data_IF_044238334027
#
_entry.id   IF_044238334027
#
_cell.length_a   1.000
_cell.length_b   1.000
_cell.length_c   1.000
_cell.angle_alpha   90.00
_cell.angle_beta   90.00
_cell.angle_gamma   90.00
#
_symmetry.space_group_name_H-M   'P 1'
#
loop_
_entity.id
_entity.type
_entity.pdbx_description
1 polymer ?
#
# COMPACT_ATOMS: atom_id res chain seq x y z
N UNK A 1 -14.23 3.00 -15.72
CA UNK A 1 -13.59 1.89 -14.41
C UNK A 1 -14.36 0.56 -14.91
N UNK A 2 -15.29 0.23 -15.56
CA UNK A 2 -16.30 -0.80 -15.21
C UNK A 2 -15.42 -1.82 -15.31
N UNK A 3 -13.96 -2.08 -15.35
CA UNK A 3 -13.13 -3.51 -15.42
C UNK A 3 -11.89 -3.48 -14.68
N UNK A 4 -11.81 -2.94 -13.69
CA UNK A 4 -10.81 -2.78 -13.11
C UNK A 4 -11.19 -2.89 -11.31
N UNK A 5 -10.56 -4.19 -10.95
CA UNK A 5 -10.87 -4.98 -9.60
C UNK A 5 -10.18 -3.48 -8.31
N UNK A 6 -11.24 -2.80 -8.17
CA UNK A 6 -10.89 -1.84 -7.56
C UNK A 6 -10.67 -1.86 -6.45
N UNK A 7 -12.04 -2.38 -5.80
CA UNK A 7 -12.61 -2.75 -4.78
C UNK A 7 -11.93 -4.02 -3.80
N UNK A 8 -11.87 -4.87 -4.79
CA UNK A 8 -10.80 -6.39 -4.44
C UNK A 8 -9.41 -5.93 -4.12
N UNK A 9 -8.71 -4.84 -5.09
CA UNK A 9 -7.38 -4.29 -4.47
C UNK A 9 -7.44 -3.94 -3.71
N UNK A 10 -7.81 -2.95 -3.29
CA UNK A 10 -8.12 -2.09 -1.90
C UNK A 10 -8.06 -3.15 -0.63
N UNK A 11 -9.09 -3.92 -0.86
CA UNK A 11 -9.50 -5.56 0.15
C UNK A 11 -8.24 -5.71 0.57
N UNK A 12 -7.13 -5.98 -0.40
CA UNK A 12 -5.90 -6.84 -0.29
C UNK A 12 -4.87 -6.07 0.16
N UNK A 13 -5.06 -4.69 0.26
CA UNK A 13 -3.66 -3.79 0.56
C UNK A 13 -4.58 -3.53 2.12
N UNK A 14 -5.22 -3.58 2.52
CA UNK A 14 -5.95 -3.74 3.26
C UNK A 14 -5.33 -4.65 4.52
N UNK A 15 -5.58 -6.00 4.26
CA UNK A 15 -4.72 -7.25 4.67
C UNK A 15 -3.49 -7.31 4.47
N UNK A 16 -2.64 -6.58 4.08
CA UNK A 16 -1.30 -6.18 3.67
C UNK A 16 -0.92 -5.12 4.85
N UNK A 17 -1.69 -3.99 5.12
CA UNK A 17 -1.51 -3.13 6.17
C UNK A 17 -1.74 -3.17 7.36
N UNK A 18 -2.49 -4.39 7.90
CA UNK A 18 -2.94 -5.08 8.98
C UNK A 18 -1.48 -5.98 9.11
N UNK A 19 -1.26 -6.87 8.54
CA UNK A 19 -0.41 -8.15 8.72
C UNK A 19 1.09 -7.95 8.71
N UNK A 20 1.43 -6.87 8.02
CA UNK A 20 2.55 -7.24 7.30
C UNK A 20 3.36 -5.88 6.76
N UNK A 21 2.55 -5.17 6.44
CA UNK A 21 3.09 -3.68 6.34
C UNK A 21 2.31 -2.24 6.47
N UNK A 22 2.59 -2.40 8.06
CA UNK A 22 1.58 -0.99 8.79
C UNK A 22 2.03 0.59 7.66
N UNK A 23 3.16 0.46 7.02
CA UNK A 23 3.55 1.85 6.51
C UNK A 23 2.86 2.48 5.95
N UNK A 24 2.00 1.27 4.84
CA UNK A 24 1.17 1.64 3.94
C UNK A 24 -0.36 1.97 3.98
N UNK A 25 -0.36 1.86 5.39
CA UNK A 25 -2.02 2.30 5.86
C UNK A 25 -2.52 3.45 5.97
N UNK A 26 -1.55 4.79 5.61
CA UNK A 26 -1.62 5.95 5.63
C UNK A 26 -2.79 5.89 3.85
N UNK A 27 -2.09 5.43 3.11
CA UNK A 27 -2.68 5.20 1.64
C UNK A 27 -3.06 5.06 1.05
N UNK A 28 -3.62 2.87 1.75
CA UNK A 28 -4.90 2.55 1.81
C UNK A 28 -5.85 2.98 2.38
N UNK A 29 -5.37 3.95 3.49
CA UNK A 29 -6.96 4.62 4.12
C UNK A 29 -7.67 5.98 3.00
N UNK A 30 -6.66 6.51 2.43
CA UNK A 30 -7.15 7.69 1.24
C UNK A 30 -7.84 6.84 0.37
N UNK A 31 -7.17 5.53 -0.52
CA UNK A 31 -7.85 5.02 -1.23
C UNK A 31 -9.23 4.26 -1.23
N UNK A 32 -9.15 4.17 -0.06
CA UNK A 32 -10.83 3.27 0.79
C UNK A 32 -11.67 4.29 0.84
N UNK A 33 -11.72 5.45 0.63
CA UNK A 33 -12.55 6.43 0.41
C UNK A 33 -13.55 6.24 -0.70
N UNK A 34 -12.51 5.78 -1.79
CA UNK A 34 -13.27 5.76 -3.25
C UNK A 34 -13.54 4.61 -3.77
N UNK A 35 -14.46 3.42 -2.95
CA UNK A 35 -14.49 2.20 -3.28
C UNK A 35 -15.70 2.00 -4.30
N UNK A 36 -16.47 2.87 -3.86
CA UNK A 36 -17.84 3.18 -5.03
C UNK A 36 -17.58 3.66 -6.13
N UNK A 37 -16.47 4.73 -6.71
CA UNK A 37 -16.76 5.65 -7.61
C UNK A 37 -15.07 6.01 -7.79
N UNK A 38 -14.69 4.92 -7.92
CA UNK A 38 -12.92 5.28 -8.30
C UNK A 38 -12.91 5.83 -9.73
N UNK A 39 -12.10 7.21 -9.59
CA UNK A 39 -11.44 7.53 -11.09
C UNK A 39 -10.03 7.48 -11.35
N UNK A 40 -9.20 7.30 -12.46
CA UNK A 40 -8.31 7.09 -13.01
C UNK A 40 -7.28 7.02 -11.94
N UNK A 41 -7.46 8.45 -11.76
CA UNK A 41 -6.23 8.98 -10.79
C UNK A 41 -6.41 7.89 -8.95
N UNK A 42 -7.29 7.35 -8.44
CA UNK A 42 -7.45 6.60 -7.86
C UNK A 42 -6.70 5.30 -7.88
N UNK A 43 -7.30 4.78 -8.94
CA UNK A 43 -6.17 3.35 -9.66
C UNK A 43 -4.49 3.69 -9.80
N UNK A 44 -4.39 4.70 -10.07
CA UNK A 44 -2.90 5.37 -10.26
C UNK A 44 -2.16 5.23 -8.99
N UNK A 45 -2.98 5.67 -8.26
CA UNK A 45 -2.11 5.36 -6.75
C UNK A 45 -2.66 4.44 -5.83
N UNK A 46 -3.72 3.13 -6.55
CA UNK A 46 -3.22 2.06 -5.96
C UNK A 46 -2.09 0.60 -7.05
N UNK A 47 -1.77 1.63 -7.94
CA UNK A 47 -0.84 0.75 -8.62
C UNK A 47 0.51 1.18 -8.33
N UNK A 48 0.97 2.99 -7.81
CA UNK A 48 1.60 3.23 -7.11
C UNK A 48 1.95 1.75 -5.84
N UNK A 49 0.89 2.05 -4.70
CA UNK A 49 1.21 1.29 -3.91
C UNK A 49 1.76 -0.26 -4.01
N UNK A 50 1.40 -0.54 -5.26
CA UNK A 50 1.81 -2.16 -5.29
C UNK A 50 3.18 -1.83 -6.09
N UNK A 51 3.75 -1.08 -6.82
CA UNK A 51 5.32 -0.98 -7.05
C UNK A 51 5.91 -0.72 -5.98
N UNK A 52 5.85 0.14 -4.99
CA UNK A 52 6.26 0.53 -3.90
C UNK A 52 6.13 -1.30 -2.83
N UNK A 53 5.22 -1.51 -2.56
CA UNK A 53 5.25 -3.31 -2.38
C UNK A 53 6.42 -4.35 -2.85
N UNK A 54 6.38 -3.92 -4.14
CA UNK A 54 7.10 -4.58 -5.24
C UNK A 54 8.49 -4.18 -4.76
N UNK A 55 8.87 -3.40 -4.84
CA UNK A 55 10.47 -2.81 -4.53
C UNK A 55 10.67 -3.09 -3.31
N UNK A 56 9.69 -2.72 -1.82
CA UNK A 56 10.57 -3.37 -1.00
C UNK A 56 10.11 -4.19 -0.43
N UNK A 57 10.15 -5.53 -0.78
CA UNK A 57 9.54 -6.51 -0.63
C UNK A 57 10.30 -7.41 0.63
N UNK A 58 11.88 -6.99 0.03
CA UNK A 58 12.49 -7.46 0.65
C UNK A 58 13.41 -6.62 2.16
N UNK A 59 12.73 -5.42 2.43
CA UNK A 59 13.16 -4.68 3.27
C UNK A 59 11.61 -5.18 4.34
N UNK A 60 12.13 -4.99 5.63
CA UNK A 60 10.97 -5.24 6.95
C UNK A 60 11.58 -4.05 7.54
N UNK A 61 10.43 -3.81 8.72
CA UNK A 61 10.91 -2.98 9.75
C UNK A 61 11.30 -3.79 10.94
N UNK A 62 12.97 -3.71 11.54
CA UNK A 62 13.47 -3.82 12.23
C UNK A 62 13.54 -3.50 14.06
N UNK A 63 12.61 -3.93 15.05
CA UNK A 63 12.99 -3.29 16.36
C UNK A 63 13.74 -4.10 16.91
N UNK A 64 15.45 -3.27 17.43
CA UNK A 64 16.08 -3.84 18.52
C UNK A 64 17.61 -4.28 17.83
N UNK A 65 18.15 -3.77 16.86
CA UNK A 65 18.93 -4.00 16.57
C UNK A 65 20.02 -2.34 16.21
N UNK A 66 20.96 -2.77 16.60
CA UNK A 66 22.11 -1.54 16.58
C UNK A 66 22.85 -0.91 15.05
N UNK A 67 22.12 0.87 15.13
CA UNK A 67 22.79 1.16 14.03
C UNK A 67 21.31 0.98 12.98
N UNK A 68 20.05 1.24 13.02
CA UNK A 68 18.97 0.94 12.08
C UNK A 68 19.20 2.21 10.96
N UNK A 69 19.97 1.62 9.82
CA UNK A 69 20.23 2.18 8.59
C UNK A 69 18.77 2.00 7.88
N UNK A 70 18.04 3.37 7.64
CA UNK A 70 16.40 3.51 7.16
C UNK A 70 16.28 2.81 5.83
N UNK A 71 16.54 1.82 5.20
CA UNK A 71 16.15 1.24 3.99
C UNK A 71 15.24 1.17 3.22
N UNK A 72 14.25 2.37 3.61
CA UNK A 72 13.05 3.05 2.86
C UNK A 72 11.92 3.60 3.90
N UNK A 73 11.23 4.64 3.69
CA UNK A 73 11.30 5.57 2.52
C UNK A 73 10.83 7.10 2.67
N UNK A 74 11.45 7.94 1.97
CA UNK A 74 10.77 9.09 2.43
C UNK A 74 9.80 9.47 0.76
#
# INVERSE_FOLDING_TARGET
>A
MKKVPYASAVGSLMYDMVCTRPDIAHEVGVVSRFLFNPDKDHWQAVKWILIYLKGTSKVCLCFGGGDPVLDGYT
#
